data_IF_506934878733
#
_entry.id   IF_506934878733
#
_cell.length_a   1.000
_cell.length_b   1.000
_cell.length_c   1.000
_cell.angle_alpha   90.00
_cell.angle_beta   90.00
_cell.angle_gamma   90.00
#
_symmetry.space_group_name_H-M   'P 1'
#
loop_
_entity.id
_entity.type
_entity.pdbx_description
1 polymer ?
#
# COMPACT_ATOMS: atom_id res chain seq x y z
N UNK A 1 -15.87 -17.99 -7.31
CA UNK A 1 -15.77 -16.97 -8.79
C UNK A 1 -17.07 -16.98 -10.10
N UNK A 2 -18.31 -17.43 -10.02
CA UNK A 2 -18.96 -18.01 -10.91
C UNK A 2 -20.59 -16.35 -10.74
N UNK A 3 -19.82 -15.20 -10.73
CA UNK A 3 -20.88 -14.58 -10.86
C UNK A 3 -20.28 -13.13 -11.74
N UNK A 4 -20.95 -12.45 -12.13
CA UNK A 4 -20.93 -10.91 -12.32
C UNK A 4 -19.75 -10.00 -11.42
N UNK A 5 -18.80 -9.60 -12.12
CA UNK A 5 -17.92 -8.98 -11.11
C UNK A 5 -17.30 -7.35 -11.23
N UNK A 6 -17.79 -6.98 -10.33
CA UNK A 6 -18.00 -5.39 -9.94
C UNK A 6 -16.99 -4.80 -8.64
N UNK A 7 -16.47 -3.81 -9.81
CA UNK A 7 -15.35 -3.21 -8.86
C UNK A 7 -16.22 -1.75 -8.92
N UNK A 8 -15.95 -0.80 -7.33
CA UNK A 8 -15.86 0.37 -6.97
C UNK A 8 -14.55 0.81 -6.74
N UNK A 9 -14.25 1.46 -7.66
CA UNK A 9 -12.80 2.11 -7.47
C UNK A 9 -12.63 3.37 -7.62
N UNK A 10 -12.13 4.57 -6.70
CA UNK A 10 -11.96 5.72 -6.91
C UNK A 10 -10.44 5.76 -7.01
N UNK A 11 -10.01 6.80 -7.81
CA UNK A 11 -8.41 7.50 -7.84
C UNK A 11 -8.32 8.69 -7.24
N UNK A 12 -8.03 8.82 -6.23
CA UNK A 12 -7.88 10.22 -5.28
C UNK A 12 -7.41 11.51 -6.16
N UNK A 13 -6.50 10.99 -6.59
CA UNK A 13 -4.89 11.75 -7.92
C UNK A 13 -5.79 12.49 -8.50
N UNK A 14 -6.92 11.89 -9.39
CA UNK A 14 -7.31 12.16 -10.53
C UNK A 14 -8.56 12.32 -10.21
N UNK A 15 -9.37 12.25 -8.96
CA UNK A 15 -10.19 12.41 -8.65
C UNK A 15 -11.51 11.49 -9.74
N UNK A 16 -11.03 10.05 -10.54
CA UNK A 16 -12.01 9.65 -10.97
C UNK A 16 -12.64 8.73 -10.05
N UNK A 17 -13.64 8.34 -10.57
CA UNK A 17 -14.51 6.74 -9.14
C UNK A 17 -15.20 6.39 -10.77
N UNK A 18 -15.44 5.16 -10.37
CA UNK A 18 -16.24 4.10 -11.27
C UNK A 18 -16.63 3.54 -10.74
N UNK A 19 -18.10 2.62 -10.47
CA UNK A 19 -18.51 1.35 -10.20
C UNK A 19 -18.48 0.64 -11.88
N UNK A 20 -17.85 -0.62 -11.94
CA UNK A 20 -17.98 -1.30 -13.60
C UNK A 20 -17.85 -2.37 -13.39
N UNK A 21 -18.59 -3.62 -14.38
CA UNK A 21 -18.25 -5.05 -14.22
C UNK A 21 -17.37 -5.13 -15.34
N UNK A 22 -16.08 -6.40 -14.85
CA UNK A 22 -14.80 -6.34 -16.14
C UNK A 22 -15.17 -7.81 -16.56
N UNK A 23 -15.99 -8.70 -15.45
CA UNK A 23 -16.35 -9.97 -15.96
C UNK A 23 -17.22 -10.64 -15.57
N UNK A 24 -18.20 -10.65 -16.91
CA UNK A 24 -19.88 -11.22 -17.15
C UNK A 24 -20.02 -12.93 -17.13
N UNK A 25 -20.70 -13.38 -15.92
CA UNK A 25 -21.06 -14.91 -15.68
C UNK A 25 -21.34 -15.26 -16.99
N UNK A 26 -21.15 -16.41 -17.82
CA UNK A 26 -21.55 -17.05 -18.90
C UNK A 26 -21.48 -16.01 -20.53
N UNK A 27 -20.76 -15.08 -20.37
CA UNK A 27 -20.76 -13.80 -21.50
C UNK A 27 -18.65 -13.72 -21.47
N UNK A 28 -17.89 -14.06 -20.17
CA UNK A 28 -16.93 -13.68 -20.14
C UNK A 28 -16.45 -12.46 -19.93
N UNK A 29 -15.29 -11.28 -20.58
CA UNK A 29 -14.97 -10.34 -20.47
C UNK A 29 -15.74 -9.08 -20.80
N UNK A 30 -16.13 -8.40 -20.03
CA UNK A 30 -16.62 -6.93 -20.23
C UNK A 30 -15.42 -6.00 -20.50
N UNK A 31 -15.36 -6.07 -21.61
CA UNK A 31 -14.41 -4.95 -22.55
C UNK A 31 -14.56 -3.31 -22.47
N UNK A 32 -15.63 -2.97 -21.71
CA UNK A 32 -15.86 -1.20 -21.16
C UNK A 32 -14.83 -1.69 -19.86
N UNK A 33 -15.32 -2.33 -19.01
CA UNK A 33 -15.71 -2.21 -17.74
C UNK A 33 -13.87 -2.48 -17.09
N UNK A 34 -13.76 -3.31 -18.46
CA UNK A 34 -12.19 -4.09 -18.14
C UNK A 34 -10.98 -2.46 -18.54
N UNK A 35 -11.59 -1.84 -19.61
CA UNK A 35 -10.93 -0.34 -19.73
C UNK A 35 -10.84 0.63 -19.38
N UNK A 36 -11.95 0.58 -18.44
CA UNK A 36 -12.40 0.96 -17.28
C UNK A 36 -11.44 1.33 -16.19
N UNK A 37 -10.94 -0.52 -15.87
CA UNK A 37 -10.61 -0.72 -14.80
C UNK A 37 -8.84 -0.46 -15.06
N UNK A 38 -8.23 -0.63 -16.49
CA UNK A 38 -6.61 -0.07 -16.48
C UNK A 38 -6.80 1.44 -16.75
N UNK A 39 -7.85 2.23 -17.05
CA UNK A 39 -7.61 3.47 -16.44
C UNK A 39 -7.44 4.26 -15.31
N UNK A 40 -8.35 3.67 -14.32
CA UNK A 40 -8.08 3.61 -12.87
C UNK A 40 -6.80 3.39 -12.32
N UNK A 41 -6.66 2.47 -12.64
CA UNK A 41 -5.10 1.89 -12.39
C UNK A 41 -3.64 2.48 -12.84
N UNK A 42 -3.88 3.41 -14.15
CA UNK A 42 -3.35 4.03 -15.00
C UNK A 42 -1.90 4.56 -14.16
N UNK A 43 -0.55 4.77 -14.78
CA UNK A 43 0.18 5.93 -14.31
C UNK A 43 -0.50 7.43 -14.36
N UNK A 44 -1.40 7.79 -13.31
CA UNK A 44 -1.72 8.85 -13.62
C UNK A 44 -0.56 10.07 -13.93
N UNK A 45 0.23 10.11 -13.47
CA UNK A 45 1.38 11.36 -13.45
C UNK A 45 1.90 11.18 -14.65
N UNK A 46 2.09 10.45 -15.69
CA UNK A 46 2.65 10.16 -16.62
C UNK A 46 1.68 9.47 -17.91
N UNK A 47 0.20 9.60 -17.34
CA UNK A 47 -0.75 9.49 -18.08
C UNK A 47 -0.94 8.05 -19.01
N UNK A 48 0.04 7.13 -18.49
CA UNK A 48 0.43 6.18 -18.77
C UNK A 48 -0.82 4.77 -18.50
N UNK A 49 -1.47 4.29 -20.01
CA UNK A 49 -2.41 3.25 -19.80
C UNK A 49 -2.13 1.97 -19.89
N UNK A 50 -1.89 0.78 -20.00
CA UNK A 50 -1.75 -0.65 -19.80
C UNK A 50 -3.00 -1.60 -19.30
N UNK A 51 -2.26 -2.72 -19.89
CA UNK A 51 -2.85 -3.64 -19.71
C UNK A 51 -2.98 -3.96 -18.56
N UNK A 52 -3.96 -4.12 -17.34
CA UNK A 52 -3.58 -4.15 -16.02
C UNK A 52 -4.00 -6.16 -15.98
N UNK A 53 -3.56 -6.81 -15.17
CA UNK A 53 -3.43 -7.89 -14.60
C UNK A 53 -5.04 -8.63 -14.19
N UNK A 54 -5.08 -9.40 -15.18
CA UNK A 54 -6.87 -10.23 -14.61
C UNK A 54 -6.59 -10.65 -13.06
N UNK A 55 -5.91 -11.22 -12.51
CA UNK A 55 -5.53 -11.44 -11.53
C UNK A 55 -5.58 -10.70 -10.07
N UNK A 56 -5.08 -9.48 -10.69
CA UNK A 56 -5.19 -8.20 -10.11
C UNK A 56 -6.39 -7.51 -9.83
N UNK A 57 -6.92 -7.87 -10.55
CA UNK A 57 -8.79 -7.13 -10.43
C UNK A 57 -9.44 -8.30 -9.73
N UNK A 58 -9.27 -9.68 -9.94
CA UNK A 58 -9.68 -10.32 -9.07
C UNK A 58 -9.49 -10.47 -7.65
N UNK A 59 -8.11 -10.43 -7.55
CA UNK A 59 -7.82 -9.81 -5.63
C UNK A 59 -8.51 -8.80 -5.40
N UNK A 60 -8.95 -7.31 -5.87
CA UNK A 60 -9.07 -6.46 -5.75
C UNK A 60 -10.95 -6.59 -5.15
N UNK A 61 -11.15 -7.74 -6.05
CA UNK A 61 -12.72 -8.16 -6.23
C UNK A 61 -13.08 -8.93 -5.21
N UNK A 62 -12.18 -9.85 -4.72
CA UNK A 62 -12.21 -10.65 -3.58
C UNK A 62 -12.18 -9.78 -2.10
N UNK A 63 -11.32 -9.11 -1.93
CA UNK A 63 -11.40 -7.87 -1.12
C UNK A 63 -12.66 -7.42 -1.11
N UNK A 64 -13.27 -6.43 -2.11
CA UNK A 64 -14.21 -5.75 -1.97
C UNK A 64 -15.63 -6.90 -1.24
N UNK A 65 -15.52 -7.85 -2.10
CA UNK A 65 -16.63 -8.45 -1.96
C UNK A 65 -17.18 -9.23 -0.18
N UNK A 66 -15.76 -9.79 0.05
CA UNK A 66 -15.64 -9.88 1.28
C UNK A 66 -15.79 -9.10 2.50
N UNK A 67 -15.60 -7.69 2.40
CA UNK A 67 -15.95 -6.79 2.99
C UNK A 67 -17.27 -6.18 2.98
N UNK A 68 -18.29 -6.43 1.75
CA UNK A 68 -19.29 -6.07 1.58
C UNK A 68 -20.36 -6.88 1.75
N UNK A 69 -20.11 -8.58 2.12
CA UNK A 69 -21.06 -9.12 2.93
C UNK A 69 -20.69 -9.27 4.03
N UNK A 70 -19.40 -9.25 4.31
CA UNK A 70 -19.78 -8.61 6.24
C UNK A 70 -20.25 -7.05 6.81
N UNK A 71 -20.30 -6.31 6.24
CA UNK A 71 -21.16 -5.33 6.07
C UNK A 71 -20.07 -4.39 6.71
N UNK A 72 -18.74 -4.33 6.03
CA UNK A 72 -18.03 -3.22 6.44
C UNK A 72 -17.42 -2.16 5.20
N UNK A 73 -16.69 -1.59 5.26
CA UNK A 73 -16.65 -0.20 4.16
C UNK A 73 -16.05 -1.04 3.27
N UNK A 74 -16.01 -0.44 1.63
CA UNK A 74 -15.86 -1.75 0.64
C UNK A 74 -15.20 -0.82 -0.52
N UNK A 75 -15.46 0.18 -0.30
CA UNK A 75 -14.81 1.42 -1.50
C UNK A 75 -13.49 1.80 -1.45
N UNK A 76 -12.79 0.60 -2.62
CA UNK A 76 -11.58 0.48 -3.25
C UNK A 76 -10.69 2.13 -2.87
N UNK A 77 -10.33 3.12 -2.25
CA UNK A 77 -9.24 3.73 -2.61
C UNK A 77 -8.08 3.39 -3.74
N UNK A 78 -7.69 3.73 -4.60
CA UNK A 78 -6.25 3.17 -5.15
C UNK A 78 -5.56 4.64 -5.19
N UNK A 79 -4.70 4.14 -4.32
CA UNK A 79 -3.17 5.02 -4.19
C UNK A 79 -2.10 4.75 -5.35
N UNK A 80 -1.92 3.84 -5.68
CA UNK A 80 -1.48 3.50 -6.98
C UNK A 80 -1.45 2.44 -7.83
N UNK A 81 -1.79 2.11 -9.15
CA UNK A 81 -1.64 0.53 -9.78
C UNK A 81 -0.74 0.75 -10.46
N UNK A 82 -0.61 0.54 -12.18
CA UNK A 82 0.69 0.52 -13.09
C UNK A 82 1.48 2.41 -12.86
N UNK A 83 3.03 1.74 -12.99
CA UNK A 83 3.71 3.17 -12.48
C UNK A 83 4.80 2.85 -13.89
N UNK A 84 5.02 3.75 -14.77
CA UNK A 84 6.39 3.49 -15.91
C UNK A 84 6.96 3.65 -14.82
N UNK A 85 8.18 2.88 -15.72
CA UNK A 85 9.56 3.00 -15.30
C UNK A 85 10.40 4.33 -14.53
N UNK A 86 10.14 5.01 -15.19
CA UNK A 86 10.75 6.29 -14.46
C UNK A 86 9.72 6.72 -13.45
N UNK A 87 8.04 6.69 -13.71
CA UNK A 87 7.93 6.88 -12.20
C UNK A 87 8.53 6.27 -11.22
N UNK A 88 8.39 5.06 -11.52
CA UNK A 88 8.94 3.83 -10.15
C UNK A 88 10.22 4.43 -10.08
N UNK A 89 10.90 4.94 -10.58
CA UNK A 89 12.50 5.26 -10.55
C UNK A 89 12.51 6.31 -9.44
N UNK A 90 11.69 7.73 -9.80
CA UNK A 90 11.57 8.59 -9.02
C UNK A 90 10.98 8.82 -7.67
N UNK A 91 10.42 7.79 -7.23
CA UNK A 91 10.14 6.86 -6.07
C UNK A 91 11.07 6.79 -5.08
N UNK A 92 11.39 7.41 -3.52
CA UNK A 92 12.15 7.23 -2.89
C UNK A 92 11.67 5.66 -2.38
N UNK A 93 12.68 4.62 -1.91
CA UNK A 93 12.71 3.27 -1.77
C UNK A 93 11.77 2.22 -2.51
N UNK A 94 11.09 2.86 -3.65
CA UNK A 94 10.98 2.08 -4.69
C UNK A 94 11.58 0.74 -5.17
N UNK A 95 11.39 -0.55 -5.32
CA UNK A 95 12.08 -1.63 -5.64
C UNK A 95 11.90 -1.45 -7.28
N UNK A 96 12.92 -1.60 -7.66
CA UNK A 96 13.68 -1.51 -9.40
C UNK A 96 12.97 -2.54 -10.29
N UNK A 97 12.31 -3.60 -9.62
CA UNK A 97 11.32 -4.65 -10.32
C UNK A 97 10.46 -4.73 -9.83
N UNK A 98 9.64 -3.38 -9.05
CA UNK A 98 8.37 -3.58 -8.68
C UNK A 98 7.36 -4.26 -9.33
N UNK A 99 5.91 -4.97 -8.75
CA UNK A 99 5.01 -5.29 -9.78
C UNK A 99 3.90 -4.26 -10.25
N UNK A 100 4.28 -3.06 -9.92
CA UNK A 100 3.50 -1.77 -10.12
C UNK A 100 4.02 -1.58 -11.49
N UNK A 101 5.42 -2.30 -11.92
CA UNK A 101 5.85 -2.08 -13.42
C UNK A 101 5.19 -2.72 -14.47
N UNK A 102 5.06 -3.54 -13.98
CA UNK A 102 4.03 -4.87 -14.46
C UNK A 102 2.43 -4.78 -14.83
N UNK A 103 2.30 -3.89 -13.99
CA UNK A 103 0.57 -4.00 -13.81
C UNK A 103 -0.18 -4.81 -13.44
N UNK A 104 0.69 -5.73 -12.19
CA UNK A 104 0.84 -6.78 -11.47
C UNK A 104 0.14 -6.53 -10.02
N UNK A 105 0.40 -4.56 -9.79
CA UNK A 105 0.11 -4.24 -8.10
C UNK A 105 -0.94 -3.42 -8.56
N UNK A 106 -0.87 -2.92 -6.77
CA UNK A 106 -1.78 -1.79 -6.61
C UNK A 106 -1.95 -1.67 -4.88
N UNK A 107 -1.41 -0.40 -4.81
CA UNK A 107 -1.35 0.20 -3.54
C UNK A 107 -3.06 0.75 -3.45
N UNK A 108 -3.93 0.68 -1.93
CA UNK A 108 -5.31 0.88 -1.48
C UNK A 108 -5.03 0.97 -0.51
N UNK A 109 -6.35 2.07 -0.01
CA UNK A 109 -6.66 1.85 1.16
C UNK A 109 -8.47 1.77 1.00
N UNK A 110 -9.50 1.46 2.87
CA UNK A 110 -10.50 1.58 2.32
C UNK A 110 -11.05 2.71 3.73
N UNK A 111 -11.38 3.77 3.38
CA UNK A 111 -11.81 4.33 4.57
C UNK A 111 -12.44 3.84 5.86
N UNK A 112 -12.37 3.87 6.65
CA UNK A 112 -12.71 2.80 7.87
C UNK A 112 -12.52 2.03 8.52
N UNK A 113 -11.12 1.41 7.44
CA UNK A 113 -10.33 0.45 7.94
C UNK A 113 -8.87 0.62 7.62
N UNK A 114 -8.37 0.06 9.09
CA UNK A 114 -6.69 0.60 9.20
C UNK A 114 -6.10 -0.75 8.57
N UNK A 115 -4.77 -0.05 8.24
CA UNK A 115 -3.80 -0.61 7.52
C UNK A 115 -4.08 -2.46 7.52
N UNK A 116 -3.90 -2.23 9.08
CA UNK A 116 -3.66 -3.48 9.38
C UNK A 116 -5.04 -4.50 9.37
N UNK A 117 -6.23 -4.21 9.37
CA UNK A 117 -6.86 -5.10 9.13
C UNK A 117 -7.79 -5.20 7.61
N UNK A 118 -7.53 -4.07 6.81
CA UNK A 118 -6.78 -4.58 5.28
C UNK A 118 -6.06 -5.09 4.86
N UNK A 119 -5.17 -5.18 5.69
CA UNK A 119 -3.43 -6.23 4.98
C UNK A 119 -3.73 -7.51 5.37
N UNK A 120 -4.61 -7.51 6.06
CA UNK A 120 -4.73 -8.85 7.38
C UNK A 120 -6.07 -9.92 6.48
N UNK A 121 -6.99 -9.06 5.55
CA UNK A 121 -7.72 -9.32 5.32
C UNK A 121 -7.17 -10.15 4.02
N UNK A 122 -6.21 -9.30 3.39
CA UNK A 122 -5.21 -9.57 1.98
C UNK A 122 -4.77 -10.91 2.04
N UNK A 123 -4.30 -10.73 3.45
CA UNK A 123 -3.23 -11.95 3.46
C UNK A 123 -3.87 -13.15 3.64
N UNK A 124 -5.02 -13.02 4.60
CA UNK A 124 -5.82 -14.38 4.73
C UNK A 124 -6.71 -14.65 2.99
N UNK A 125 -6.59 -14.04 2.22
CA UNK A 125 -7.19 -13.91 0.38
C UNK A 125 -5.98 -14.89 0.15
N UNK A 126 -4.99 -15.15 0.78
CA UNK A 126 -3.53 -15.45 0.06
C UNK A 126 -2.98 -15.89 -1.34
N UNK A 127 -3.11 -14.16 -1.79
CA UNK A 127 -2.66 -14.22 -3.56
C UNK A 127 -1.81 -13.28 -3.28
N UNK A 128 -0.26 -13.42 -3.83
CA UNK A 128 0.37 -12.62 -4.04
C UNK A 128 0.90 -11.87 -2.96
N UNK A 129 2.00 -10.86 -3.58
CA UNK A 129 2.64 -10.22 -2.12
C UNK A 129 1.47 -9.10 -1.18
N UNK A 130 1.47 -8.65 -0.38
CA UNK A 130 0.98 -7.74 0.64
C UNK A 130 2.07 -6.91 1.35
N UNK A 131 2.21 -5.59 1.32
CA UNK A 131 2.89 -4.92 2.16
C UNK A 131 2.18 -3.89 2.87
N UNK A 132 2.91 -3.90 3.91
CA UNK A 132 1.85 -2.75 5.23
C UNK A 132 2.65 -1.51 5.35
N UNK A 133 1.80 -0.61 5.15
CA UNK A 133 2.71 1.00 5.11
C UNK A 133 1.73 2.00 6.25
N UNK A 134 1.61 1.72 7.35
CA UNK A 134 1.00 2.41 8.22
C UNK A 134 1.40 3.67 7.95
N UNK A 135 2.41 4.48 8.20
CA UNK A 135 3.03 5.88 8.45
C UNK A 135 2.30 6.13 6.32
N UNK A 136 2.08 5.21 6.10
CA UNK A 136 1.48 5.73 4.63
C UNK A 136 -0.16 5.36 4.74
N UNK A 137 -0.70 5.14 5.47
CA UNK A 137 -2.53 4.85 5.27
C UNK A 137 -2.79 4.20 4.32
N UNK A 138 -1.88 3.36 3.57
CA UNK A 138 -2.43 1.84 2.80
C UNK A 138 -1.93 0.88 2.59
N UNK A 139 -2.24 -0.35 2.02
CA UNK A 139 -1.70 -1.55 1.92
C UNK A 139 -0.92 -1.82 0.33
N UNK A 140 0.11 -2.26 0.34
CA UNK A 140 0.35 -2.50 -1.25
C UNK A 140 -0.82 -4.16 -1.58
N UNK A 141 -1.31 -4.27 -2.31
CA UNK A 141 -1.26 -5.95 -2.92
C UNK A 141 -0.80 -6.34 -4.18
N UNK A 142 -0.32 -7.27 -4.62
CA UNK A 142 0.00 -7.64 -5.79
C UNK A 142 0.04 -9.17 -6.04
N UNK A 143 -0.17 -9.92 -7.18
CA UNK A 143 -0.35 -11.07 -8.03
C UNK A 143 0.79 -11.75 -8.07
N UNK A 144 1.86 -11.74 -7.46
CA UNK A 144 3.13 -12.63 -7.38
C UNK A 144 3.37 -13.69 -6.77
N UNK A 145 4.61 -13.74 -5.71
CA UNK A 145 4.82 -14.48 -5.00
C UNK A 145 4.36 -13.97 -3.73
N UNK A 146 3.71 -15.26 -2.94
CA UNK A 146 3.00 -14.78 -1.26
C UNK A 146 4.12 -14.77 -1.09
N UNK A 147 3.88 -13.38 -0.51
CA UNK A 147 4.91 -12.92 0.83
C UNK A 147 4.18 -11.74 1.74
N UNK A 148 4.80 -11.26 2.92
CA UNK A 148 4.34 -9.97 3.50
C UNK A 148 5.53 -9.34 4.07
N UNK A 149 5.27 -7.95 3.98
CA UNK A 149 5.99 -7.00 4.26
C UNK A 149 5.80 -6.28 5.25
N UNK A 150 6.29 -5.19 6.76
CA UNK A 150 5.73 -4.29 7.08
C UNK A 150 6.88 -2.97 6.69
N UNK A 151 6.98 -1.58 6.45
CA UNK A 151 7.61 -0.99 6.54
C UNK A 151 7.36 -0.58 7.92
N UNK A 152 8.85 -0.08 8.57
CA UNK A 152 8.65 0.41 9.93
C UNK A 152 8.30 2.09 9.81
N UNK A 153 7.56 1.86 11.19
CA UNK A 153 7.25 3.37 11.23
C UNK A 153 8.20 3.81 12.51
N UNK A 154 9.21 4.60 11.87
CA UNK A 154 9.74 5.26 12.74
C UNK A 154 8.67 6.31 13.85
N UNK A 155 8.21 5.76 14.93
CA UNK A 155 7.42 6.32 15.71
C UNK A 155 8.87 7.71 16.24
N UNK A 156 8.66 8.96 15.78
CA UNK A 156 9.94 10.22 16.35
C UNK A 156 9.49 9.95 17.80
N UNK A 157 8.43 9.73 18.76
CA UNK A 157 8.77 9.65 19.71
C UNK A 157 9.10 8.54 20.34
N UNK A 158 10.38 9.05 20.96
CA UNK A 158 10.89 8.73 22.16
C UNK A 158 11.88 7.07 21.89
N UNK A 159 13.28 7.17 21.93
CA UNK A 159 13.99 6.15 22.46
C UNK A 159 13.00 5.43 23.37
N UNK A 160 13.00 4.29 22.76
CA UNK A 160 12.24 3.06 23.70
C UNK A 160 13.51 3.25 25.01
N UNK A 161 13.42 2.84 26.27
CA UNK A 161 14.26 3.05 27.59
C UNK A 161 15.38 2.01 27.34
N UNK A 162 15.25 0.82 26.97
CA UNK A 162 16.39 -0.20 26.94
C UNK A 162 17.03 0.00 25.90
N UNK A 163 16.69 0.88 24.26
CA UNK A 163 17.48 1.30 23.83
C UNK A 163 18.40 2.17 24.41
N UNK A 164 18.17 2.72 25.17
CA UNK A 164 19.00 4.27 25.55
C UNK A 164 19.56 3.32 26.93
N UNK A 165 19.54 2.33 27.73
CA UNK A 165 19.91 1.31 27.86
C UNK A 165 21.64 0.64 27.61
N UNK A 166 21.72 0.51 26.33
CA UNK A 166 22.32 -0.01 25.36
C UNK A 166 23.23 0.97 24.40
N UNK A 167 23.67 2.20 24.73
CA UNK A 167 24.11 3.04 23.91
C UNK A 167 25.27 3.22 25.49
N UNK A 168 26.78 3.35 24.38
CA UNK A 168 27.63 3.80 25.53
C UNK A 168 27.87 5.05 25.33
N UNK A 169 27.76 5.54 26.41
CA UNK A 169 28.13 7.57 26.84
C UNK A 169 29.19 7.74 26.59
N UNK A 170 30.16 6.69 26.32
CA UNK A 170 31.86 7.61 25.90
C UNK A 170 31.89 7.70 24.42
N UNK A 171 30.60 6.78 23.24
CA UNK A 171 31.26 7.20 22.22
C UNK A 171 29.48 7.74 21.31
N UNK A 172 28.37 7.25 21.48
CA UNK A 172 27.64 7.60 21.42
C UNK A 172 26.84 8.31 21.47
N UNK A 173 27.24 9.52 22.90
CA UNK A 173 26.84 11.15 23.50
C UNK A 173 27.21 11.99 22.34
N UNK A 174 28.74 11.78 21.75
CA UNK A 174 28.86 12.81 20.49
C UNK A 174 27.99 12.50 19.12
N UNK A 175 27.36 10.68 18.87
CA UNK A 175 26.68 10.81 18.11
C UNK A 175 25.43 11.37 18.01
N UNK A 176 24.34 11.26 18.74
CA UNK A 176 23.63 11.91 19.11
C UNK A 176 23.05 13.21 18.93
N UNK A 177 24.23 14.26 19.66
CA UNK A 177 24.13 15.68 19.88
C UNK A 177 24.59 16.14 18.23
N UNK A 178 24.77 15.20 16.99
CA UNK A 178 24.60 15.87 15.55
C UNK A 178 23.91 15.45 14.97
N UNK A 179 22.81 14.73 15.48
CA UNK A 179 21.29 14.13 14.78
C UNK A 179 20.00 14.70 15.04
N UNK A 180 20.18 15.42 16.40
CA UNK A 180 19.08 15.82 16.95
C UNK A 180 19.29 17.16 17.63
N UNK A 181 19.76 18.53 17.39
CA UNK A 181 20.14 19.57 18.28
C UNK A 181 18.83 20.30 18.90
N UNK A 182 17.56 19.47 18.64
CA UNK A 182 16.35 19.87 19.00
C UNK A 182 15.44 19.52 20.33
N UNK A 183 16.13 18.33 20.83
CA UNK A 183 15.55 17.33 21.60
C UNK A 183 16.28 17.86 23.49
N UNK A 184 15.76 18.69 24.03
CA UNK A 184 15.76 19.23 25.71
C UNK A 184 16.25 18.03 26.56
N UNK A 185 15.78 17.15 26.27
CA UNK A 185 15.47 15.68 27.67
C UNK A 185 17.16 15.61 27.82
N UNK A 186 17.96 15.22 26.77
CA UNK A 186 19.38 14.72 27.08
C UNK A 186 20.88 15.28 27.78
N UNK A 187 20.34 15.83 28.12
CA UNK A 187 20.98 16.98 29.11
C UNK A 187 21.13 17.34 30.54
N UNK A 188 19.75 16.69 31.29
CA UNK A 188 19.11 16.75 32.57
C UNK A 188 18.92 15.58 33.02
N UNK A 189 19.90 14.60 32.67
CA UNK A 189 20.23 13.33 34.10
C UNK A 189 21.32 13.06 34.49
N UNK A 190 22.81 14.05 34.36
CA UNK A 190 24.03 13.68 35.48
C UNK A 190 24.26 12.95 35.02
N UNK A 191 24.63 12.06 33.81
CA UNK A 191 25.74 11.20 33.54
C UNK A 191 27.05 11.19 32.76
N UNK A 192 27.27 12.53 33.63
CA UNK A 192 29.17 13.30 33.55
C UNK A 192 29.56 13.81 34.67
N UNK A 193 29.98 12.82 35.71
CA UNK A 193 31.31 12.96 36.97
C UNK A 193 32.75 11.87 36.86
#
# INVERSE_FOLDING_TARGET
MNRDRWLDLERPDSKEKSTFCYFRQGQGWDVQGYQQACGLLRDVRYKSTVRMSPKLLDLLFLIQVWLRVNKLPYKILVNSGYRTPQHNSSLEGAAKQSLHIQAMAADIRIPGLSVDNLGRLAQAIGVGGVGFYPGKGFIHVDVGKVRTWRVAQLDERELHPWAVEQLDSSTDALWLAQMAPEWPDLIETGMLA
#
